data_IF_467936601844
#
_entry.id   IF_467936601844
#
_cell.length_a   1.000
_cell.length_b   1.000
_cell.length_c   1.000
_cell.angle_alpha   90.00
_cell.angle_beta   90.00
_cell.angle_gamma   90.00
#
_symmetry.space_group_name_H-M   'P 1'
#
loop_
_entity.id
_entity.type
_entity.pdbx_description
1 polymer ?
#
# COMPACT_ATOMS: atom_id res chain seq x y z
N UNK A 1 -12.62 -19.54 -3.94
CA UNK A 1 -12.49 -17.69 -3.57
C UNK A 1 -12.89 -17.66 -1.97
N UNK A 2 -11.51 -17.48 -1.78
CA UNK A 2 -11.27 -17.49 0.10
C UNK A 2 -11.65 -16.45 1.16
N UNK A 3 -12.42 -16.84 1.68
CA UNK A 3 -13.54 -16.03 2.94
C UNK A 3 -12.57 -15.56 4.30
N UNK A 4 -11.04 -16.17 4.06
CA UNK A 4 -10.67 -17.03 5.27
C UNK A 4 -10.12 -16.20 6.60
N UNK A 5 -10.72 -15.16 6.70
CA UNK A 5 -10.53 -14.17 7.75
C UNK A 5 -11.21 -14.14 8.80
N UNK A 6 -12.24 -14.32 9.17
CA UNK A 6 -13.19 -13.87 9.75
C UNK A 6 -14.00 -15.60 10.61
N UNK A 7 -13.86 -15.82 11.88
CA UNK A 7 -14.37 -16.67 12.15
C UNK A 7 -15.71 -16.70 12.09
N UNK A 8 -16.20 -18.05 11.38
CA UNK A 8 -17.91 -18.35 11.74
C UNK A 8 -18.37 -18.79 13.33
N UNK A 9 -18.83 -17.88 13.47
CA UNK A 9 -19.37 -18.00 15.08
C UNK A 9 -20.75 -18.99 14.51
N UNK A 10 -21.32 -19.77 15.75
CA UNK A 10 -22.87 -20.19 15.15
C UNK A 10 -23.40 -19.28 15.70
N UNK A 11 -25.07 -19.16 14.74
CA UNK A 11 -25.76 -18.08 14.97
C UNK A 11 -25.32 -16.76 14.95
N UNK A 12 -24.92 -16.46 14.35
CA UNK A 12 -24.09 -15.02 14.22
C UNK A 12 -23.69 -14.80 12.56
N UNK A 13 -24.49 -13.71 12.29
CA UNK A 13 -23.90 -13.35 11.13
C UNK A 13 -22.60 -12.79 10.55
N UNK A 14 -21.81 -13.18 9.76
CA UNK A 14 -20.75 -12.95 9.54
C UNK A 14 -20.51 -11.64 9.15
N UNK A 15 -21.28 -11.16 8.31
CA UNK A 15 -21.01 -10.08 7.34
C UNK A 15 -21.47 -8.88 8.35
N UNK A 16 -21.98 -8.66 10.04
CA UNK A 16 -21.49 -8.13 10.72
C UNK A 16 -20.35 -7.68 10.81
N UNK A 17 -19.72 -8.54 11.68
CA UNK A 17 -18.00 -8.72 12.00
C UNK A 17 -16.79 -8.07 10.91
N UNK A 18 -17.19 -8.77 9.85
CA UNK A 18 -16.66 -8.11 8.76
C UNK A 18 -16.92 -6.67 8.34
N UNK A 19 -18.19 -6.26 8.49
CA UNK A 19 -18.38 -4.54 8.26
C UNK A 19 -18.28 -4.14 9.68
N UNK A 20 -17.67 -4.40 10.58
CA UNK A 20 -17.52 -3.63 12.13
C UNK A 20 -15.63 -3.60 11.69
N UNK A 21 -15.24 -4.91 11.32
CA UNK A 21 -13.58 -4.54 11.25
C UNK A 21 -13.35 -3.41 10.22
N UNK A 22 -14.20 -3.65 8.36
CA UNK A 22 -13.79 -2.73 8.08
C UNK A 22 -13.75 -1.02 7.94
N UNK A 23 -15.23 -0.94 9.21
CA UNK A 23 -15.64 0.20 9.62
C UNK A 23 -14.23 0.90 10.10
N UNK A 24 -13.79 0.01 11.11
CA UNK A 24 -12.76 0.24 11.86
C UNK A 24 -11.38 0.47 10.92
N UNK A 25 -11.14 0.10 9.68
CA UNK A 25 -10.42 0.52 9.05
C UNK A 25 -10.54 1.61 7.94
N UNK A 26 -11.69 1.51 7.47
CA UNK A 26 -11.79 3.17 6.77
C UNK A 26 -11.79 4.01 8.02
N UNK A 27 -12.04 4.17 8.87
CA UNK A 27 -12.28 5.26 10.66
C UNK A 27 -10.52 5.84 10.05
N UNK A 28 -9.99 4.55 10.68
CA UNK A 28 -8.10 4.63 11.17
C UNK A 28 -7.61 5.11 9.66
N UNK A 29 -8.05 4.86 8.66
CA UNK A 29 -7.64 5.47 7.54
C UNK A 29 -7.36 6.95 7.71
N UNK A 30 -9.13 7.27 7.69
CA UNK A 30 -9.26 8.89 7.82
C UNK A 30 -8.86 9.36 8.98
N UNK A 31 -8.65 8.79 9.88
CA UNK A 31 -7.48 9.36 11.30
C UNK A 31 -6.01 9.55 10.78
N UNK A 32 -5.43 8.70 10.16
CA UNK A 32 -4.40 8.83 9.82
C UNK A 32 -4.13 10.04 8.35
N UNK A 33 -4.96 9.72 7.34
CA UNK A 33 -4.66 10.89 6.56
C UNK A 33 -4.94 12.28 7.28
N UNK A 34 -5.63 12.39 7.51
CA UNK A 34 -6.36 13.52 8.18
C UNK A 34 -5.04 14.40 9.13
N UNK A 35 -4.21 13.35 9.85
CA UNK A 35 -3.35 14.24 11.22
C UNK A 35 -2.05 14.10 10.48
N UNK A 36 -1.53 13.17 10.03
CA UNK A 36 -0.07 13.13 9.15
C UNK A 36 0.38 13.76 8.36
N UNK A 37 1.88 14.73 8.63
CA UNK A 37 2.57 15.49 7.64
C UNK A 37 2.85 14.90 6.15
N UNK A 38 3.14 13.41 6.26
CA UNK A 38 3.44 12.91 5.21
C UNK A 38 3.15 11.24 5.42
N UNK A 39 2.85 10.76 4.76
CA UNK A 39 2.31 9.38 4.13
C UNK A 39 3.50 8.58 3.20
N UNK A 40 3.49 7.20 2.98
CA UNK A 40 4.13 6.44 2.03
C UNK A 40 2.75 5.31 2.18
N UNK A 41 2.39 5.01 0.96
CA UNK A 41 1.39 4.10 0.23
C UNK A 41 2.11 3.48 -0.03
N UNK A 42 1.79 1.65 0.12
CA UNK A 42 2.79 0.22 -0.24
C UNK A 42 1.57 -0.59 -0.43
N UNK A 43 1.55 -0.92 -1.80
CA UNK A 43 0.61 -1.57 -2.52
C UNK A 43 1.36 -3.40 -3.32
N UNK A 44 1.31 -4.33 -2.85
CA UNK A 44 1.90 -5.32 -3.62
C UNK A 44 0.42 -5.69 -4.67
N UNK A 45 1.01 -5.98 -5.60
CA UNK A 45 0.67 -6.33 -7.05
C UNK A 45 0.74 -5.58 -8.23
N UNK A 46 0.14 -5.92 -9.23
CA UNK A 46 0.36 -5.37 -10.69
C UNK A 46 -0.32 -4.28 -10.82
N UNK A 47 0.03 -3.12 -11.27
CA UNK A 47 -1.01 -2.24 -11.80
C UNK A 47 -0.30 -1.48 -13.04
N UNK A 48 -1.53 -1.08 -13.10
CA UNK A 48 -1.20 -0.21 -14.67
C UNK A 48 -1.29 1.17 -14.77
N UNK A 49 -0.63 1.80 -15.56
CA UNK A 49 -0.10 2.89 -15.19
C UNK A 49 -1.25 4.03 -14.76
N UNK A 50 -2.97 3.64 -16.06
CA UNK A 50 -3.68 4.27 -15.82
C UNK A 50 -4.73 4.01 -14.48
N UNK A 51 -4.57 3.09 -13.55
CA UNK A 51 -4.63 2.72 -12.41
C UNK A 51 -4.07 3.60 -11.04
N UNK A 52 -2.95 3.30 -11.48
CA UNK A 52 -1.95 4.26 -10.65
C UNK A 52 -1.79 5.41 -10.34
N UNK A 53 -2.33 6.56 -11.58
CA UNK A 53 -3.15 8.17 -11.90
C UNK A 53 -3.87 7.96 -11.45
N UNK A 54 -4.95 7.17 -11.38
CA UNK A 54 -6.35 7.36 -10.75
C UNK A 54 -5.99 7.63 -9.27
N UNK A 55 -5.83 6.42 -8.61
CA UNK A 55 -5.37 6.29 -7.27
C UNK A 55 -4.91 7.43 -6.71
N UNK A 56 -3.33 7.78 -7.49
CA UNK A 56 -2.94 9.34 -7.20
C UNK A 56 -3.89 10.57 -7.18
N UNK A 57 -4.81 10.35 -7.87
CA UNK A 57 -5.44 11.86 -7.89
C UNK A 57 -6.26 12.00 -7.21
N UNK A 58 -7.53 10.46 -6.73
CA UNK A 58 -8.58 10.23 -5.41
C UNK A 58 -7.59 10.75 -4.42
N UNK A 59 -6.39 10.01 -4.16
CA UNK A 59 -5.40 10.05 -2.61
C UNK A 59 -5.29 11.67 -2.34
N UNK A 60 -5.03 12.71 -3.57
CA UNK A 60 -4.67 13.93 -3.60
C UNK A 60 -5.63 14.89 -3.50
N UNK A 61 -6.66 14.47 -3.92
CA UNK A 61 -8.10 15.02 -3.07
C UNK A 61 -8.36 15.07 -2.04
N UNK A 62 -7.96 13.87 -0.97
CA UNK A 62 -7.95 13.59 0.39
C UNK A 62 -7.08 13.80 1.62
N UNK A 63 -5.73 14.08 0.93
CA UNK A 63 -4.46 14.40 1.84
C UNK A 63 -4.10 15.77 0.96
N UNK A 64 -4.32 16.27 2.12
CA UNK A 64 -3.53 17.76 2.46
C UNK A 64 -1.70 17.73 2.33
N UNK A 65 -1.25 16.45 3.28
CA UNK A 65 0.19 16.89 3.47
C UNK A 65 0.80 15.93 2.05
N UNK A 66 2.19 15.25 2.43
CA UNK A 66 2.67 15.12 1.42
C UNK A 66 2.98 13.43 1.28
N UNK A 67 2.55 13.08 0.01
CA UNK A 67 2.13 11.21 -0.01
C UNK A 67 3.25 10.63 -0.99
N UNK A 68 3.60 9.40 -1.20
CA UNK A 68 4.27 8.98 -2.21
C UNK A 68 3.39 7.45 -2.20
N UNK A 69 3.64 6.93 -3.44
CA UNK A 69 2.68 5.67 -3.81
C UNK A 69 3.71 4.65 -4.06
N UNK A 70 4.18 3.64 -3.13
CA UNK A 70 5.21 2.39 -3.35
C UNK A 70 4.26 1.30 -4.07
N UNK A 71 4.26 0.94 -5.48
CA UNK A 71 3.72 -0.22 -6.00
C UNK A 71 5.03 -1.71 -5.89
N UNK A 72 4.70 -2.63 -5.40
CA UNK A 72 5.69 -3.47 -5.75
C UNK A 72 4.95 -4.73 -6.42
N UNK A 73 5.58 -5.05 -7.54
CA UNK A 73 5.06 -5.57 -9.05
C UNK A 73 5.25 -6.98 -8.73
N UNK A 74 5.10 -8.25 -8.43
CA UNK A 74 5.61 -9.60 -8.31
C UNK A 74 5.72 -9.87 -9.52
N UNK A 75 6.89 -10.25 -9.89
CA UNK A 75 7.38 -11.05 -11.01
C UNK A 75 8.04 -12.15 -10.92
N UNK A 76 7.75 -13.26 -11.44
CA UNK A 76 7.71 -14.73 -11.29
C UNK A 76 8.67 -15.13 -12.33
N UNK A 77 10.04 -15.39 -11.03
CA UNK A 77 11.89 -15.55 -12.15
C UNK A 77 12.44 -14.52 -11.93
N UNK A 78 11.91 -13.51 -11.40
CA UNK A 78 12.75 -12.27 -11.40
C UNK A 78 13.91 -12.98 -10.15
N UNK A 79 15.16 -12.48 -10.31
CA UNK A 79 16.26 -13.04 -9.39
C UNK A 79 16.22 -11.92 -7.97
N UNK A 80 16.08 -10.56 -8.34
CA UNK A 80 16.05 -9.31 -7.82
C UNK A 80 15.26 -8.05 -7.82
N UNK A 81 15.57 -6.96 -7.74
CA UNK A 81 14.76 -5.83 -7.53
C UNK A 81 15.04 -4.84 -8.88
N UNK A 82 13.99 -4.10 -9.63
CA UNK A 82 14.24 -3.79 -10.89
C UNK A 82 13.22 -2.40 -10.56
N UNK A 83 13.57 -1.47 -10.61
CA UNK A 83 13.01 -0.25 -10.41
C UNK A 83 12.37 0.48 -11.56
N UNK A 84 11.07 0.43 -11.99
CA UNK A 84 10.36 0.92 -13.13
C UNK A 84 9.67 2.81 -12.89
N UNK A 85 10.36 3.12 -13.64
CA UNK A 85 10.53 4.83 -13.41
C UNK A 85 9.15 5.29 -14.77
N UNK A 86 7.89 5.49 -14.12
CA UNK A 86 6.49 5.71 -14.84
C UNK A 86 6.99 7.60 -15.24
N UNK A 87 7.99 8.27 -14.59
CA UNK A 87 7.85 9.89 -15.03
C UNK A 87 6.80 10.13 -13.87
N UNK A 88 5.95 9.44 -13.05
CA UNK A 88 4.88 10.28 -12.40
C UNK A 88 5.59 10.92 -11.16
N UNK A 89 5.47 11.64 -10.77
CA UNK A 89 5.88 12.08 -9.39
C UNK A 89 5.01 11.69 -8.29
N UNK A 90 5.49 10.83 -7.26
CA UNK A 90 5.26 10.88 -6.16
C UNK A 90 4.17 9.22 -6.33
N UNK A 91 4.76 8.77 -7.15
CA UNK A 91 4.69 6.97 -7.70
C UNK A 91 6.15 6.50 -8.09
N UNK A 92 6.18 5.65 -7.15
CA UNK A 92 7.70 4.42 -7.17
C UNK A 92 6.50 3.28 -7.40
N UNK A 93 7.29 2.78 -8.63
CA UNK A 93 6.94 1.28 -9.07
C UNK A 93 8.51 0.08 -8.92
N UNK A 94 8.25 -0.73 -8.37
CA UNK A 94 9.37 -1.54 -7.95
C UNK A 94 9.04 -2.88 -8.35
N UNK A 95 9.92 -3.64 -9.28
CA UNK A 95 9.77 -4.83 -10.17
C UNK A 95 10.69 -5.84 -8.99
N UNK A 96 9.74 -7.65 -8.39
CA UNK A 96 10.56 -7.63 -7.31
C UNK A 96 9.39 -9.20 -7.54
N UNK A 97 10.61 -9.91 -6.63
CA UNK A 97 10.48 -11.70 -7.13
C UNK A 97 9.07 -12.04 -6.41
N UNK A 98 8.30 -12.42 -7.22
CA UNK A 98 6.82 -13.18 -6.81
C UNK A 98 6.75 -14.10 -4.87
N UNK A 99 8.13 -14.50 -4.69
CA UNK A 99 8.06 -15.00 -3.66
C UNK A 99 8.54 -14.55 -2.71
N UNK A 100 9.20 -12.92 -2.65
CA UNK A 100 9.74 -12.18 -1.95
C UNK A 100 9.31 -11.33 -0.57
N UNK A 101 7.73 -11.94 -0.57
CA UNK A 101 7.19 -10.94 0.64
C UNK A 101 7.61 -11.82 1.92
N UNK A 102 8.57 -13.14 1.90
CA UNK A 102 8.84 -13.55 3.16
C UNK A 102 9.87 -13.06 3.17
N UNK A 103 10.94 -12.97 2.50
CA UNK A 103 12.40 -12.49 2.01
C UNK A 103 12.32 -10.65 2.98
N UNK A 104 13.20 -11.23 3.94
CA UNK A 104 13.08 -9.66 4.82
C UNK A 104 14.66 -8.79 3.92
N UNK A 105 15.33 -9.05 3.32
CA UNK A 105 16.68 -8.93 2.18
C UNK A 105 15.98 -7.71 0.90
N UNK A 106 14.79 -8.35 0.36
CA UNK A 106 14.17 -7.80 -1.19
C UNK A 106 13.94 -6.48 -0.37
N UNK A 107 12.99 -6.48 1.41
CA UNK A 107 12.22 -5.13 2.23
C UNK A 107 13.68 -4.55 2.31
N UNK A 108 14.39 -5.03 2.64
CA UNK A 108 15.70 -3.97 3.04
C UNK A 108 15.96 -2.97 1.93
N UNK A 109 16.42 -4.00 0.76
CA UNK A 109 17.03 -2.83 -0.67
C UNK A 109 15.03 -1.83 -0.84
N UNK A 110 14.38 -2.61 -1.11
CA UNK A 110 12.89 -1.35 -1.44
C UNK A 110 13.16 -0.37 -0.50
N UNK A 111 13.14 -1.01 0.70
CA UNK A 111 13.16 0.39 1.65
C UNK A 111 14.46 1.34 2.00
N UNK A 112 15.62 0.97 0.48
CA UNK A 112 16.85 1.36 0.77
C UNK A 112 16.70 2.62 0.23
N UNK A 113 16.79 4.03 1.16
CA UNK A 113 16.50 5.14 0.55
C UNK A 113 15.66 6.08 0.93
N UNK A 114 14.50 5.08 1.86
CA UNK A 114 13.36 5.98 2.57
C UNK A 114 13.75 6.60 3.42
N UNK A 115 13.71 8.04 3.32
CA UNK A 115 14.16 8.91 4.31
C UNK A 115 12.90 9.19 5.22
N UNK A 116 12.24 9.34 6.58
CA UNK A 116 11.11 10.32 7.22
C UNK A 116 12.18 11.42 7.01
N UNK A 117 11.08 12.71 6.56
CA UNK A 117 11.54 14.24 6.62
C UNK A 117 11.09 14.51 7.58
N UNK A 118 11.83 14.51 8.67
CA UNK A 118 11.86 15.13 10.14
C UNK A 118 11.23 16.85 9.50
N UNK A 119 10.08 16.97 9.22
CA UNK A 119 9.67 18.91 9.08
C UNK A 119 9.60 19.36 10.43
N UNK A 120 10.79 20.22 10.47
CA UNK A 120 11.39 21.24 11.97
C UNK A 120 9.86 22.06 11.75
N UNK A 121 9.01 22.35 12.65
CA UNK A 121 8.65 23.50 12.90
C UNK A 121 9.17 24.51 13.31
#
# INVERSE_FOLDING_TARGET
MKLHNFPIIPNQDWTRLYKEKLNYRINKFIEIISNSKSILFVRWGAVSVPEAVELQSVLSEMIQGKFNILFLDPIAGLKGVNEVNWGIKGICTVQVPSDGPNDDSMWDYVYNGLTLTKTYY
#
